data_IF_409006219188
#
_entry.id   IF_409006219188
#
_cell.length_a   1.000
_cell.length_b   1.000
_cell.length_c   1.000
_cell.angle_alpha   90.00
_cell.angle_beta   90.00
_cell.angle_gamma   90.00
#
_symmetry.space_group_name_H-M   'P 1'
#
loop_
_entity.id
_entity.type
_entity.pdbx_description
1 polymer ?
#
# COMPACT_ATOMS: atom_id res chain seq x y z
N UNK A 1 8.56 6.82 -4.99
CA UNK A 1 7.35 6.77 -5.76
C UNK A 1 7.07 7.46 -6.41
N UNK A 2 6.77 7.25 -7.61
CA UNK A 2 6.30 8.20 -8.47
C UNK A 2 4.78 9.09 -8.39
N UNK A 3 4.05 8.16 -7.47
CA UNK A 3 2.48 8.38 -7.47
C UNK A 3 3.03 9.80 -6.50
N UNK A 4 2.15 10.91 -7.02
CA UNK A 4 1.44 12.20 -6.09
C UNK A 4 1.69 11.92 -4.70
N UNK A 5 2.28 12.88 -4.05
CA UNK A 5 2.44 12.51 -2.36
C UNK A 5 2.84 11.46 -1.99
N UNK A 6 3.21 10.25 -2.75
CA UNK A 6 4.03 9.20 -2.08
C UNK A 6 5.69 9.28 -1.67
N UNK A 7 5.31 8.87 -0.32
CA UNK A 7 6.83 8.98 0.18
C UNK A 7 7.39 7.80 0.51
N UNK A 8 7.09 6.67 0.38
CA UNK A 8 7.90 5.10 0.13
C UNK A 8 6.85 3.96 0.44
N UNK A 9 7.79 3.00 0.67
CA UNK A 9 7.00 1.93 1.11
C UNK A 9 7.82 0.81 1.44
N UNK A 10 7.07 0.02 2.43
CA UNK A 10 7.75 -1.31 3.08
C UNK A 10 6.77 -2.38 2.49
N UNK A 11 7.34 -3.74 2.57
CA UNK A 11 6.87 -4.67 2.34
C UNK A 11 7.02 -5.83 3.37
N UNK A 12 6.50 -5.95 4.10
CA UNK A 12 6.62 -6.97 5.60
C UNK A 12 5.70 -8.63 4.81
N UNK A 13 6.53 -9.65 4.96
CA UNK A 13 5.88 -11.44 5.10
C UNK A 13 5.68 -11.71 6.32
N UNK A 14 4.50 -11.77 6.87
CA UNK A 14 4.17 -12.80 7.93
C UNK A 14 5.04 -13.97 8.25
N UNK A 15 5.92 -14.02 9.86
CA UNK A 15 6.34 -15.08 9.47
C UNK A 15 5.10 -16.53 9.66
N UNK A 16 4.18 -16.11 11.23
CA UNK A 16 3.68 -17.12 11.55
C UNK A 16 2.17 -17.35 10.41
N UNK A 17 2.25 -16.26 9.00
CA UNK A 17 1.35 -17.07 8.39
C UNK A 17 2.24 -16.12 6.61
N UNK A 18 3.05 -17.13 6.41
CA UNK A 18 3.61 -17.45 4.84
C UNK A 18 3.21 -16.09 3.72
N UNK A 19 1.46 -16.73 3.71
CA UNK A 19 1.11 -16.41 2.39
C UNK A 19 0.40 -14.80 2.54
N UNK A 20 0.83 -14.38 4.00
CA UNK A 20 -0.04 -12.68 4.09
C UNK A 20 1.45 -11.99 4.42
N UNK A 21 1.04 -11.24 3.55
CA UNK A 21 2.13 -9.85 3.22
C UNK A 21 1.27 -8.60 3.56
N UNK A 22 2.30 -7.44 3.73
CA UNK A 22 1.73 -6.23 4.64
C UNK A 22 2.45 -5.24 3.55
N UNK A 23 1.91 -4.30 2.72
CA UNK A 23 2.28 -3.25 2.16
C UNK A 23 1.97 -2.24 3.20
N UNK A 24 2.95 -1.52 3.60
CA UNK A 24 2.82 -0.16 4.18
C UNK A 24 3.31 0.84 3.28
N UNK A 25 2.23 1.27 2.65
CA UNK A 25 2.65 2.30 1.53
C UNK A 25 2.61 3.87 2.55
N UNK A 26 3.65 4.80 2.40
CA UNK A 26 3.50 6.41 2.96
C UNK A 26 3.00 7.12 1.91
N UNK A 27 1.64 7.83 2.32
CA UNK A 27 1.44 8.89 1.72
C UNK A 27 1.68 10.43 2.41
N UNK A 28 1.70 11.91 1.82
CA UNK A 28 1.56 12.25 2.28
C UNK A 28 0.04 13.18 3.07
N UNK A 29 -0.89 12.90 2.48
CA UNK A 29 -2.23 12.66 2.83
C UNK A 29 -3.04 11.64 2.29
N UNK A 30 -4.98 11.44 2.66
CA UNK A 30 -5.16 10.10 2.40
C UNK A 30 -5.83 9.90 1.02
N UNK A 31 -5.90 11.31 0.29
CA UNK A 31 -6.48 11.41 -0.89
C UNK A 31 -5.50 11.24 -1.98
N UNK A 32 -4.10 11.24 -1.67
CA UNK A 32 -3.28 10.94 -2.36
C UNK A 32 -3.44 9.73 -3.05
N UNK A 33 -3.49 8.79 -1.58
CA UNK A 33 -4.10 7.19 -1.83
C UNK A 33 -5.40 7.28 -2.10
N UNK A 34 -6.21 7.59 -1.69
CA UNK A 34 -7.89 7.43 -2.05
C UNK A 34 -8.43 7.88 -3.19
N UNK A 35 -7.75 8.79 -3.79
CA UNK A 35 -8.32 9.54 -4.95
C UNK A 35 -7.25 9.85 -6.18
N UNK A 36 -6.02 10.33 -5.65
CA UNK A 36 -4.78 10.52 -6.95
C UNK A 36 -4.58 9.65 -7.12
N UNK A 37 -4.03 8.11 -6.27
CA UNK A 37 -3.38 7.32 -6.91
C UNK A 37 -4.72 6.24 -7.23
N UNK A 38 -5.63 5.64 -6.33
CA UNK A 38 -6.65 5.25 -6.95
C UNK A 38 -7.17 5.12 -8.53
N UNK A 39 -7.03 6.41 -8.42
CA UNK A 39 -7.95 6.73 -10.08
C UNK A 39 -6.54 6.87 -11.17
N UNK A 40 -5.74 6.69 -10.67
CA UNK A 40 -4.18 6.90 -12.25
C UNK A 40 -4.32 5.69 -12.92
N UNK A 41 -3.61 5.46 -13.49
CA UNK A 41 -3.21 4.95 -14.76
C UNK A 41 -1.80 3.92 -13.94
N UNK A 42 -1.29 4.63 -13.15
CA UNK A 42 -0.34 3.37 -11.67
C UNK A 42 -0.91 2.11 -11.33
N UNK A 43 -2.34 3.15 -10.70
CA UNK A 43 -2.85 1.90 -10.08
C UNK A 43 -3.38 0.62 -11.35
N UNK A 44 -4.16 1.14 -12.05
CA UNK A 44 -3.91 -0.31 -13.01
C UNK A 44 -3.29 -1.11 -12.90
N UNK A 45 -1.87 -0.42 -13.55
CA UNK A 45 -0.53 -1.08 -14.28
C UNK A 45 -0.02 -1.84 -12.82
N UNK A 46 -0.04 -1.32 -11.44
CA UNK A 46 -0.03 -1.97 -10.38
C UNK A 46 -0.62 -3.37 -9.82
N UNK A 47 -2.13 -3.44 -10.36
CA UNK A 47 -2.77 -4.24 -10.21
C UNK A 47 -3.16 -5.51 -10.95
N UNK A 48 -2.30 -5.49 -12.42
CA UNK A 48 -1.72 -5.91 -13.50
C UNK A 48 -0.93 -6.94 -13.03
N UNK A 49 0.45 -6.02 -12.48
CA UNK A 49 1.84 -6.71 -11.66
C UNK A 49 0.83 -8.32 -10.80
N UNK A 50 0.42 -7.28 -9.62
CA UNK A 50 0.26 -8.26 -8.52
C UNK A 50 -0.97 -8.84 -8.44
N UNK A 51 -1.95 -8.49 -9.29
CA UNK A 51 -3.57 -9.17 -9.35
C UNK A 51 -3.79 -10.39 -8.89
N UNK A 52 -2.83 -10.90 -10.03
CA UNK A 52 -3.44 -12.64 -9.89
C UNK A 52 -2.89 -13.22 -9.09
N UNK A 53 -1.93 -13.09 -8.13
CA UNK A 53 -1.05 -13.42 -6.48
C UNK A 53 -2.12 -12.83 -5.99
N UNK A 54 -3.27 -12.61 -5.66
CA UNK A 54 -4.19 -12.30 -4.88
C UNK A 54 -5.15 -13.16 -4.51
N UNK A 55 -5.36 -13.95 -3.19
CA UNK A 55 -6.17 -15.03 -3.20
C UNK A 55 -7.69 -14.18 -2.69
N UNK A 56 -7.92 -12.89 -2.48
CA UNK A 56 -9.22 -11.99 -2.22
C UNK A 56 -8.59 -10.67 -2.19
N UNK A 57 -9.72 -9.47 -2.71
CA UNK A 57 -9.09 -8.07 -2.66
C UNK A 57 -8.46 -7.88 -1.38
N UNK A 58 -7.18 -7.16 -1.33
CA UNK A 58 -6.61 -6.81 0.08
C UNK A 58 -7.69 -6.10 1.27
N UNK A 59 -7.25 -6.18 2.34
CA UNK A 59 -7.94 -5.63 3.66
C UNK A 59 -7.25 -3.87 3.33
N UNK A 60 -7.66 -2.87 3.66
CA UNK A 60 -6.91 -1.41 3.59
C UNK A 60 -7.28 -1.00 4.49
N UNK A 61 -6.11 -0.24 5.61
CA UNK A 61 -6.44 0.72 6.46
C UNK A 61 -5.14 2.33 6.22
N UNK A 62 -5.46 2.67 6.90
CA UNK A 62 -4.81 3.91 6.48
C UNK A 62 -4.65 4.41 8.57
N UNK A 63 -3.37 4.85 9.04
CA UNK A 63 -2.50 4.80 10.09
C UNK A 63 -2.13 6.23 10.12
N UNK A 64 -1.66 6.88 11.07
CA UNK A 64 -0.96 7.91 11.74
C UNK A 64 -0.30 7.35 12.98
N UNK A 65 1.23 7.68 12.83
CA UNK A 65 2.07 6.78 13.78
C UNK A 65 1.97 8.45 14.75
N UNK A 66 1.69 7.54 15.77
CA UNK A 66 0.70 8.60 17.31
C UNK A 66 2.34 8.45 17.97
N UNK A 67 2.83 7.55 18.17
CA UNK A 67 4.22 7.39 19.16
C UNK A 67 4.94 6.76 18.04
N UNK A 68 6.79 7.39 17.71
CA UNK A 68 7.83 5.97 17.71
C UNK A 68 8.43 6.42 18.96
N UNK A 69 9.14 4.77 19.28
CA UNK A 69 10.31 4.75 20.21
C UNK A 69 11.34 4.49 19.15
N UNK A 70 12.35 5.00 19.90
CA UNK A 70 14.15 4.97 19.39
C UNK A 70 14.70 3.66 20.51
#
# INVERSE_FOLDING_TARGET
MRAKGGKGFELHKSIEKPSRYRLLAKWETLENHTVDFRGSEDFAAWRGLVGQYFASPPEVEHTQTVLTSG
#
